data_IF_393997803012
#
_entry.id   IF_393997803012
#
_cell.length_a   1.000
_cell.length_b   1.000
_cell.length_c   1.000
_cell.angle_alpha   90.00
_cell.angle_beta   90.00
_cell.angle_gamma   90.00
#
_symmetry.space_group_name_H-M   'P 1'
#
loop_
_entity.id
_entity.type
_entity.pdbx_description
1 polymer ?
#
# COMPACT_ATOMS: atom_id res chain seq x y z
N UNK A 1 10.23 -60.80 -83.37
CA UNK A 1 10.74 -60.84 -81.92
C UNK A 1 9.73 -60.07 -81.17
N UNK A 2 9.76 -61.03 -80.39
CA UNK A 2 7.99 -60.73 -79.25
C UNK A 2 8.47 -60.43 -77.91
N UNK A 3 8.02 -59.19 -77.61
CA UNK A 3 8.27 -58.92 -75.96
C UNK A 3 7.31 -59.22 -75.03
N UNK A 4 7.37 -59.66 -73.96
CA UNK A 4 5.96 -60.19 -73.00
C UNK A 4 5.41 -58.94 -72.26
N UNK A 5 4.02 -59.10 -72.55
CA UNK A 5 3.53 -58.58 -71.51
C UNK A 5 4.08 -58.22 -69.88
N UNK A 6 3.95 -56.71 -69.41
CA UNK A 6 3.86 -56.74 -68.01
C UNK A 6 2.37 -57.09 -67.28
N UNK A 7 2.66 -56.97 -65.62
CA UNK A 7 1.21 -57.73 -64.92
C UNK A 7 1.61 -56.16 -64.24
N UNK A 8 0.35 -55.90 -64.36
CA UNK A 8 -0.45 -54.61 -63.66
C UNK A 8 -0.69 -54.90 -62.21
N UNK A 9 -0.02 -54.45 -61.09
CA UNK A 9 -0.16 -54.30 -59.92
C UNK A 9 -1.85 -53.96 -59.37
N UNK A 10 -2.61 -54.66 -58.27
CA UNK A 10 -3.87 -54.32 -57.67
C UNK A 10 -3.69 -53.24 -56.93
N UNK A 11 -4.67 -52.16 -56.88
CA UNK A 11 -4.75 -51.14 -55.59
C UNK A 11 -5.13 -52.03 -54.43
N UNK A 12 -3.80 -51.44 -53.50
CA UNK A 12 -4.28 -52.09 -52.15
C UNK A 12 -5.41 -50.87 -51.52
N UNK A 13 -6.37 -51.20 -51.13
CA UNK A 13 -7.29 -50.23 -50.50
C UNK A 13 -6.62 -49.93 -48.61
N UNK A 14 -5.90 -48.61 -48.61
CA UNK A 14 -5.54 -48.25 -47.78
C UNK A 14 -6.94 -47.28 -46.77
N UNK A 15 -7.60 -47.99 -45.74
CA UNK A 15 -8.88 -47.38 -44.91
C UNK A 15 -7.85 -46.60 -43.98
N UNK A 16 -8.24 -45.01 -44.37
CA UNK A 16 -7.52 -44.65 -43.16
C UNK A 16 -8.56 -44.35 -41.75
N UNK A 17 -8.21 -44.99 -41.03
CA UNK A 17 -9.13 -44.75 -39.62
C UNK A 17 -8.67 -43.62 -38.79
N UNK A 18 -9.23 -42.28 -39.43
CA UNK A 18 -9.37 -41.04 -38.44
C UNK A 18 -9.59 -41.17 -37.47
N UNK A 19 -8.72 -41.62 -36.40
CA UNK A 19 -8.87 -41.20 -34.69
C UNK A 19 -9.08 -39.61 -34.40
N UNK A 20 -10.39 -38.63 -34.31
CA UNK A 20 -10.90 -37.92 -33.48
C UNK A 20 -10.10 -37.72 -32.39
N UNK A 21 -9.39 -37.44 -31.63
CA UNK A 21 -8.80 -37.15 -30.72
C UNK A 21 -9.73 -35.74 -29.75
N UNK A 22 -11.03 -36.30 -29.29
CA UNK A 22 -11.63 -35.08 -28.31
C UNK A 22 -10.80 -35.00 -27.29
N UNK A 23 -9.91 -33.98 -27.41
CA UNK A 23 -9.33 -32.82 -26.24
C UNK A 23 -10.37 -32.61 -25.65
N UNK A 24 -11.05 -32.77 -24.43
CA UNK A 24 -11.71 -32.83 -23.19
C UNK A 24 -10.95 -30.96 -22.38
N UNK A 25 -10.81 -30.20 -23.43
CA UNK A 25 -10.43 -28.97 -22.40
C UNK A 25 -11.22 -28.95 -20.95
N UNK A 26 -10.57 -29.51 -20.11
CA UNK A 26 -10.89 -29.13 -18.81
C UNK A 26 -10.81 -27.73 -18.67
N UNK A 27 -12.02 -27.24 -18.03
CA UNK A 27 -12.17 -25.57 -17.52
C UNK A 27 -10.99 -25.97 -16.89
N UNK A 28 -10.05 -24.71 -17.34
CA UNK A 28 -8.84 -23.71 -16.33
C UNK A 28 -9.53 -23.01 -15.19
N UNK A 29 -9.34 -23.41 -14.03
CA UNK A 29 -9.92 -22.94 -12.93
C UNK A 29 -9.30 -21.76 -12.51
N UNK A 30 -9.53 -20.76 -12.77
CA UNK A 30 -8.52 -19.79 -13.17
C UNK A 30 -7.88 -19.52 -11.44
N UNK A 31 -6.72 -19.55 -11.28
CA UNK A 31 -6.26 -19.47 -9.83
C UNK A 31 -6.63 -18.33 -8.92
N UNK A 32 -7.37 -18.39 -7.68
CA UNK A 32 -7.92 -17.44 -7.02
C UNK A 32 -6.72 -16.34 -6.82
N UNK A 33 -7.39 -15.25 -7.22
CA UNK A 33 -6.67 -13.76 -7.22
C UNK A 33 -6.58 -13.19 -6.11
N UNK A 34 -7.05 -13.94 -4.89
CA UNK A 34 -6.91 -13.29 -3.73
C UNK A 34 -6.80 -14.84 -2.43
N UNK A 35 -6.08 -15.51 -2.81
CA UNK A 35 -6.36 -16.30 -2.08
C UNK A 35 -6.12 -16.91 -0.12
N UNK A 36 -5.19 -15.43 -0.01
CA UNK A 36 -5.31 -15.39 1.60
C UNK A 36 -6.57 -14.08 2.05
N UNK A 37 -7.42 -14.47 1.40
CA UNK A 37 -8.82 -13.95 1.95
C UNK A 37 -9.90 -15.25 1.62
N UNK A 38 -10.38 -14.99 3.05
CA UNK A 38 -12.07 -15.98 3.07
C UNK A 38 -12.74 -15.76 2.38
N UNK A 39 -13.23 -17.20 1.96
CA UNK A 39 -14.65 -16.79 1.31
C UNK A 39 -16.06 -16.27 1.94
N UNK A 40 -16.24 -14.48 1.30
CA UNK A 40 -17.27 -13.57 2.41
C UNK A 40 -17.75 -12.37 1.32
N UNK A 41 -18.36 -11.56 2.21
CA UNK A 41 -19.10 -10.63 1.61
C UNK A 41 -17.80 -10.18 0.64
N UNK A 42 -16.78 -9.50 1.70
CA UNK A 42 -15.74 -8.70 1.42
C UNK A 42 -14.83 -9.21 0.42
N UNK A 43 -14.57 -9.96 -0.29
CA UNK A 43 -13.79 -10.86 -1.15
C UNK A 43 -14.51 -10.33 -2.18
N UNK A 44 -16.36 -11.17 -2.36
CA UNK A 44 -17.44 -11.29 -3.45
C UNK A 44 -17.24 -9.56 -3.66
N UNK A 45 -17.38 -8.50 -2.81
CA UNK A 45 -17.29 -7.37 -3.08
C UNK A 45 -16.63 -6.71 -4.22
N UNK A 46 -15.37 -7.03 -3.73
CA UNK A 46 -13.77 -6.80 -4.57
C UNK A 46 -13.87 -7.02 -6.23
N UNK A 47 -14.48 -8.43 -6.03
CA UNK A 47 -13.97 -9.28 -6.81
C UNK A 47 -15.68 -8.96 -8.16
N UNK A 48 -16.55 -8.93 -7.83
CA UNK A 48 -17.61 -8.18 -8.47
C UNK A 48 -17.52 -6.72 -9.26
N UNK A 49 -17.21 -6.01 -7.88
CA UNK A 49 -16.64 -4.38 -8.15
C UNK A 49 -15.73 -4.38 -9.65
N UNK A 50 -14.51 -5.51 -9.66
CA UNK A 50 -13.34 -5.32 -10.75
C UNK A 50 -13.82 -5.97 -11.57
N UNK A 51 -14.81 -7.06 -12.03
CA UNK A 51 -15.49 -7.76 -12.87
C UNK A 51 -16.05 -6.46 -13.36
N UNK A 52 -17.18 -6.08 -12.86
CA UNK A 52 -18.18 -4.85 -13.53
C UNK A 52 -17.30 -3.82 -14.01
N UNK A 53 -16.31 -3.00 -13.61
CA UNK A 53 -16.02 -2.01 -14.45
C UNK A 53 -14.90 -2.55 -15.51
N UNK A 54 -14.20 -3.85 -15.36
CA UNK A 54 -13.30 -4.21 -16.87
C UNK A 54 -13.88 -5.19 -17.14
N UNK A 55 -14.96 -5.51 -17.72
CA UNK A 55 -16.20 -5.86 -18.65
C UNK A 55 -16.32 -5.35 -19.46
N UNK A 56 -15.55 -5.24 -20.80
CA UNK A 56 -16.20 -4.81 -22.38
C UNK A 56 -17.71 -4.83 -22.49
N UNK A 57 -18.47 -3.68 -22.97
CA UNK A 57 -19.79 -3.50 -23.25
C UNK A 57 -20.35 -3.54 -22.09
N UNK A 58 -20.20 -3.48 -20.81
CA UNK A 58 -20.24 -3.53 -19.42
C UNK A 58 -20.92 -1.66 -19.76
N UNK A 59 -22.50 -1.31 -18.71
CA UNK A 59 -22.32 -0.21 -18.23
C UNK A 59 -21.68 0.37 -17.55
N UNK A 60 -21.16 -0.59 -16.49
CA UNK A 60 -20.41 -0.26 -15.76
C UNK A 60 -18.77 0.63 -16.02
N UNK A 61 -18.69 -0.24 -17.31
CA UNK A 61 -17.40 -0.26 -17.98
C UNK A 61 -16.38 0.96 -17.14
N UNK A 62 -15.25 1.33 -17.20
CA UNK A 62 -14.30 1.89 -16.87
C UNK A 62 -12.83 1.98 -17.30
N UNK A 63 -12.79 2.90 -18.65
CA UNK A 63 -11.24 2.85 -19.21
C UNK A 63 -10.44 2.42 -18.52
N UNK A 64 -9.26 1.67 -18.50
CA UNK A 64 -8.17 1.45 -18.35
C UNK A 64 -7.42 2.75 -17.61
N UNK A 65 -7.44 3.59 -18.80
CA UNK A 65 -6.96 5.09 -18.57
C UNK A 65 -7.12 5.92 -16.68
N UNK A 66 -8.38 5.69 -16.63
CA UNK A 66 -9.36 5.74 -15.47
C UNK A 66 -9.46 5.19 -14.38
N UNK A 67 -8.98 3.66 -14.17
CA UNK A 67 -9.11 3.04 -13.42
C UNK A 67 -7.66 3.18 -12.28
N UNK A 68 -8.11 4.11 -11.23
CA UNK A 68 -7.17 4.39 -10.03
C UNK A 68 -7.72 4.48 -8.73
N UNK A 69 -7.03 3.39 -8.24
CA UNK A 69 -7.16 3.03 -7.04
C UNK A 69 -6.03 3.45 -5.82
N UNK A 70 -6.47 4.17 -4.89
CA UNK A 70 -5.82 5.02 -4.08
C UNK A 70 -5.87 3.99 -2.24
N UNK A 71 -4.26 3.94 -2.13
CA UNK A 71 -4.43 3.09 -0.47
C UNK A 71 -4.07 4.01 0.33
N UNK A 72 -4.29 4.04 1.57
CA UNK A 72 -3.64 4.66 2.74
C UNK A 72 -2.45 3.50 2.86
N UNK A 73 -1.67 4.08 4.08
CA UNK A 73 -0.42 2.99 4.13
C UNK A 73 -0.59 2.62 5.41
N UNK A 74 -0.18 3.05 6.39
CA UNK A 74 0.06 2.56 7.91
C UNK A 74 -1.98 1.99 8.21
N UNK A 75 -1.42 0.69 8.67
CA UNK A 75 -2.79 0.38 8.94
C UNK A 75 -3.38 -0.28 7.53
N UNK A 76 -3.16 0.32 6.94
CA UNK A 76 -4.04 0.04 5.55
C UNK A 76 -3.12 -1.57 4.29
N UNK A 77 -1.74 -1.15 4.40
CA UNK A 77 -1.60 -2.12 3.49
C UNK A 77 0.08 -2.87 4.34
N UNK A 78 0.27 -1.84 5.47
CA UNK A 78 1.30 -2.34 6.44
C UNK A 78 0.37 -2.30 8.41
N UNK A 79 1.28 -2.57 8.95
CA UNK A 79 0.89 -2.29 10.71
C UNK A 79 1.03 -0.91 11.10
N UNK A 80 0.42 -1.06 11.99
CA UNK A 80 0.80 1.01 12.71
C UNK A 80 0.97 0.69 13.84
N UNK A 81 0.40 -0.19 14.90
CA UNK A 81 0.88 -0.30 16.03
C UNK A 81 1.97 -1.09 16.88
N UNK A 82 2.44 -0.67 17.77
CA UNK A 82 2.09 0.41 18.71
C UNK A 82 1.67 1.82 18.46
N UNK A 83 2.44 1.84 17.54
CA UNK A 83 2.90 3.75 17.04
C UNK A 83 3.43 3.43 15.73
N UNK A 84 3.34 4.39 14.39
CA UNK A 84 3.53 4.69 13.41
C UNK A 84 4.75 3.74 12.96
N UNK A 85 5.26 3.00 12.22
CA UNK A 85 6.47 2.70 12.02
C UNK A 85 7.88 3.95 11.33
N UNK A 86 7.54 4.69 11.01
CA UNK A 86 8.18 6.00 10.26
C UNK A 86 8.70 6.78 11.96
N UNK A 87 7.84 6.74 13.16
CA UNK A 87 7.86 7.21 14.24
C UNK A 87 9.46 6.01 14.59
N UNK A 88 9.74 5.30 14.78
CA UNK A 88 10.53 4.10 14.65
C UNK A 88 12.24 4.48 14.35
N UNK A 89 11.41 4.53 12.83
CA UNK A 89 12.70 5.23 12.12
C UNK A 89 12.83 6.77 12.99
N UNK A 90 12.27 7.71 13.12
CA UNK A 90 12.48 9.18 13.33
C UNK A 90 13.65 8.80 14.79
N UNK A 91 13.19 8.31 15.60
CA UNK A 91 13.63 7.72 16.78
C UNK A 91 15.06 7.10 17.13
N UNK A 92 15.00 6.14 16.10
CA UNK A 92 16.21 5.96 15.93
C UNK A 92 17.37 6.63 15.09
N UNK A 93 17.02 7.51 14.65
CA UNK A 93 17.74 8.58 13.86
C UNK A 93 18.01 9.62 14.71
N UNK A 94 17.35 9.99 16.10
CA UNK A 94 17.94 10.49 17.16
C UNK A 94 19.12 10.26 18.12
N UNK A 95 18.34 8.74 18.22
CA UNK A 95 19.84 7.88 18.74
C UNK A 95 21.17 7.99 18.17
N UNK A 96 21.25 7.42 16.47
CA UNK A 96 22.32 7.80 15.72
C UNK A 96 22.75 9.08 15.52
N UNK A 97 22.16 10.35 16.41
CA UNK A 97 22.59 11.51 15.67
C UNK A 97 23.07 12.52 17.01
N UNK A 98 23.00 11.55 18.35
CA UNK A 98 23.02 12.11 19.84
C UNK A 98 24.55 12.11 20.01
N UNK A 99 25.51 11.66 19.72
CA UNK A 99 26.87 11.76 19.87
C UNK A 99 27.41 13.15 19.10
N UNK A 100 26.46 13.55 18.12
CA UNK A 100 27.29 14.92 17.87
C UNK A 100 25.85 16.24 18.50
N UNK A 101 25.00 15.90 19.10
CA UNK A 101 23.94 16.85 19.78
C UNK A 101 23.83 16.21 21.13
N UNK A 102 24.60 16.74 21.80
CA UNK A 102 25.08 16.70 23.65
C UNK A 102 24.10 16.97 23.87
N UNK A 103 23.74 18.49 23.82
CA UNK A 103 22.51 19.01 24.16
C UNK A 103 21.44 18.50 24.37
N UNK A 104 21.06 17.52 23.74
CA UNK A 104 19.76 16.58 23.59
C UNK A 104 19.58 15.45 25.01
N UNK A 105 20.49 15.54 25.52
CA UNK A 105 20.32 14.56 26.97
C UNK A 105 19.95 15.60 27.74
N UNK A 106 19.86 16.77 28.13
CA UNK A 106 19.03 17.46 28.35
C UNK A 106 17.91 18.41 27.97
N UNK A 107 17.43 18.16 26.84
CA UNK A 107 16.50 18.99 26.03
C UNK A 107 15.12 17.68 25.56
N UNK A 108 14.04 18.21 25.81
CA UNK A 108 12.74 17.70 25.27
C UNK A 108 12.43 18.16 24.04
N UNK A 109 12.12 17.13 23.25
CA UNK A 109 11.85 15.50 23.78
C UNK A 109 12.99 14.60 23.60
N UNK A 110 14.48 15.11 23.24
CA UNK A 110 15.22 14.13 22.76
C UNK A 110 15.72 13.45 23.83
N UNK A 111 16.08 13.98 25.16
CA UNK A 111 15.78 13.58 26.72
C UNK A 111 15.13 12.15 26.99
N UNK A 112 14.37 12.64 26.93
CA UNK A 112 13.07 11.36 26.42
C UNK A 112 13.47 9.99 26.17
N UNK A 113 13.36 10.31 25.02
CA UNK A 113 13.78 9.68 24.07
C UNK A 113 15.26 8.61 23.80
N UNK A 114 16.43 9.33 24.34
CA UNK A 114 17.59 8.81 24.93
C UNK A 114 17.50 7.47 25.77
N UNK A 115 16.14 8.06 26.42
CA UNK A 115 16.31 7.01 27.98
C UNK A 115 14.97 5.89 27.77
N UNK A 116 14.80 6.26 26.14
CA UNK A 116 13.49 4.66 26.19
C UNK A 116 12.41 5.36 26.31
N UNK A 117 11.92 6.12 26.87
CA UNK A 117 10.82 7.05 27.33
C UNK A 117 9.88 7.33 26.07
N UNK A 118 9.28 6.65 24.84
CA UNK A 118 8.51 7.28 23.79
C UNK A 118 7.51 7.89 24.26
N UNK A 119 6.61 7.66 25.85
CA UNK A 119 5.62 8.44 26.31
C UNK A 119 5.99 9.67 26.16
N UNK A 120 6.66 10.08 27.20
CA UNK A 120 7.42 11.10 28.12
C UNK A 120 8.14 12.09 26.53
N UNK A 121 9.09 11.33 25.68
CA UNK A 121 8.84 12.29 24.50
C UNK A 121 7.91 12.86 23.46
N UNK A 122 6.59 11.87 23.68
CA UNK A 122 5.48 12.81 22.66
C UNK A 122 4.28 13.49 23.29
N UNK A 123 5.28 13.37 25.11
CA UNK A 123 3.57 14.02 25.72
C UNK A 123 3.20 15.26 25.34
N UNK A 124 3.94 15.87 25.13
CA UNK A 124 3.96 17.96 24.20
C UNK A 124 3.05 17.28 22.83
N UNK A 125 2.76 16.02 22.15
CA UNK A 125 1.77 15.91 21.20
C UNK A 125 2.05 16.12 19.67
N UNK A 126 1.62 17.38 18.87
CA UNK A 126 2.18 17.39 17.47
C UNK A 126 3.58 18.16 17.35
N UNK A 127 3.48 19.15 18.82
CA UNK A 127 5.32 19.90 18.79
C UNK A 127 6.45 19.05 18.41
N UNK A 128 6.38 18.09 19.67
CA UNK A 128 7.29 16.93 19.65
C UNK A 128 7.60 16.33 18.99
N UNK A 129 6.76 15.81 18.24
CA UNK A 129 6.88 15.36 16.65
C UNK A 129 7.80 16.01 15.73
N UNK A 130 7.08 17.71 15.54
CA UNK A 130 7.95 18.56 14.65
C UNK A 130 9.53 18.54 15.24
N UNK A 131 9.39 18.82 16.17
CA UNK A 131 10.71 18.99 16.50
C UNK A 131 11.50 17.60 16.28
N UNK A 132 11.20 16.86 16.55
CA UNK A 132 12.13 15.22 16.28
C UNK A 132 12.12 15.37 14.69
N UNK A 133 11.37 15.26 14.08
CA UNK A 133 11.21 15.65 12.27
C UNK A 133 12.46 16.22 11.76
N UNK A 134 12.27 17.56 12.41
CA UNK A 134 13.07 18.87 11.89
C UNK A 134 14.31 18.12 12.35
N UNK A 135 15.05 17.85 13.34
CA UNK A 135 16.36 17.58 13.95
C UNK A 135 16.57 16.49 12.95
N UNK A 136 15.96 15.12 13.17
CA UNK A 136 16.14 14.28 12.40
C UNK A 136 16.45 14.40 10.62
N UNK A 137 15.98 15.55 9.87
CA UNK A 137 15.57 15.23 8.66
C UNK A 137 16.21 16.43 7.69
N UNK A 138 16.13 17.59 8.43
CA UNK A 138 16.31 18.97 8.13
C UNK A 138 18.26 18.89 7.81
N UNK A 139 18.57 19.62 6.58
CA UNK A 139 19.83 20.13 6.15
C UNK A 139 20.23 18.83 5.42
N UNK A 140 19.65 17.16 5.67
CA UNK A 140 19.97 16.47 4.19
C UNK A 140 19.58 17.30 3.02
N UNK A 141 20.38 16.32 2.13
CA UNK A 141 19.87 16.22 0.52
C UNK A 141 18.90 15.27 0.76
N UNK A 142 17.80 15.21 -0.76
CA UNK A 142 16.55 14.04 -0.99
C UNK A 142 17.67 13.12 -1.06
N UNK A 143 18.78 12.63 -1.77
CA UNK A 143 19.52 11.64 -1.69
C UNK A 143 19.83 10.77 -0.75
N UNK A 144 20.67 11.69 0.37
CA UNK A 144 21.08 11.26 2.11
C UNK A 144 20.03 10.97 2.84
N UNK A 145 18.62 11.18 2.54
CA UNK A 145 17.24 10.97 3.45
C UNK A 145 17.09 9.37 2.44
N UNK A 146 16.90 9.43 1.70
CA UNK A 146 16.42 8.25 0.94
C UNK A 146 17.16 7.09 1.18
N UNK A 147 18.64 7.52 1.40
CA UNK A 147 20.09 6.05 1.48
C UNK A 147 19.45 5.99 3.10
N UNK A 148 19.18 6.83 4.34
CA UNK A 148 19.02 6.77 5.53
C UNK A 148 18.14 5.97 5.96
N UNK A 149 17.27 6.19 5.37
CA UNK A 149 15.75 5.22 5.17
C UNK A 149 15.82 4.25 5.23
N UNK A 150 16.75 4.00 3.50
CA UNK A 150 16.70 2.52 2.87
C UNK A 150 17.62 1.65 3.41
N UNK A 151 19.05 2.37 4.05
CA UNK A 151 19.57 1.38 5.27
C UNK A 151 19.11 0.99 6.65
N UNK A 152 18.10 2.16 6.92
CA UNK A 152 17.28 1.50 8.33
C UNK A 152 16.73 0.43 7.85
N UNK A 153 15.68 0.80 7.18
CA UNK A 153 14.31 -0.59 6.57
C UNK A 153 14.46 -1.55 6.40
N UNK A 154 16.32 -1.98 6.04
CA UNK A 154 17.19 -3.06 5.79
C UNK A 154 17.05 -3.88 6.86
N UNK A 155 17.33 -3.41 7.93
CA UNK A 155 17.55 -4.05 8.40
C UNK A 155 16.74 -4.03 10.34
N UNK A 156 15.98 -3.18 10.35
CA UNK A 156 14.89 -2.09 11.88
C UNK A 156 13.65 -3.14 11.83
N UNK A 157 13.95 -4.22 13.02
CA UNK A 157 12.85 -4.82 13.38
C UNK A 157 12.03 -3.97 13.93
N UNK A 158 10.71 -4.55 14.33
CA UNK A 158 9.65 -4.04 15.08
C UNK A 158 9.64 -4.70 16.48
N UNK A 159 9.35 -3.49 17.57
CA UNK A 159 9.77 -3.92 18.55
C UNK A 159 9.06 -5.41 19.73
N UNK A 160 8.12 -5.28 18.87
CA UNK A 160 7.44 -6.53 19.96
C UNK A 160 7.20 -7.55 19.09
N UNK A 161 6.89 -7.48 17.86
CA UNK A 161 6.53 -8.70 17.31
C UNK A 161 8.08 -9.62 16.75
N UNK A 162 9.26 -8.34 16.90
CA UNK A 162 10.74 -9.02 16.33
C UNK A 162 10.79 -9.16 14.80
N UNK A 163 9.82 -9.00 13.95
CA UNK A 163 9.66 -9.12 12.69
C UNK A 163 10.13 -8.00 12.10
N UNK A 164 11.15 -8.15 10.75
CA UNK A 164 11.48 -7.02 9.94
C UNK A 164 10.15 -6.08 9.68
N UNK A 165 10.19 -4.50 9.46
CA UNK A 165 8.96 -3.34 9.13
C UNK A 165 8.66 -4.29 8.42
N UNK A 166 9.37 -4.48 6.98
CA UNK A 166 8.54 -4.94 5.55
C UNK A 166 8.27 -6.18 5.61
N UNK A 167 8.42 -7.36 6.29
CA UNK A 167 7.48 -8.59 6.49
C UNK A 167 6.34 -8.25 7.43
N UNK A 168 5.86 -6.37 7.94
CA UNK A 168 4.79 -6.48 8.60
C UNK A 168 3.69 -6.08 7.98
N UNK A 169 3.60 -6.26 5.98
CA UNK A 169 2.77 -5.88 5.21
C UNK A 169 1.54 -6.97 5.28
N UNK A 170 0.61 -6.62 5.00
CA UNK A 170 -0.78 -7.22 4.96
C UNK A 170 -0.46 -8.03 3.46
N UNK A 171 -0.31 -9.43 3.43
CA UNK A 171 -0.23 -10.20 2.52
C UNK A 171 -1.81 -10.51 1.89
N UNK A 172 -3.14 -10.18 2.41
CA UNK A 172 -4.57 -9.92 1.29
C UNK A 172 -4.04 -8.71 0.98
N UNK A 173 -3.33 -7.72 0.89
CA UNK A 173 -3.22 -6.12 0.67
C UNK A 173 -2.31 -6.10 -0.58
N UNK A 174 -1.67 -7.01 -0.08
CA UNK A 174 -0.51 -7.09 -1.86
C UNK A 174 -1.13 -7.97 -2.08
N UNK A 175 -1.73 -9.08 -2.51
CA UNK A 175 -3.06 -9.49 -3.51
C UNK A 175 -3.88 -9.05 -3.98
N UNK A 176 -4.10 -7.95 -3.55
CA UNK A 176 -5.42 -7.22 -4.17
C UNK A 176 -4.55 -5.86 -4.78
N UNK A 177 -3.23 -5.63 -4.23
CA UNK A 177 -2.98 -4.50 -5.09
C UNK A 177 -2.36 -5.31 -6.55
N UNK A 178 -1.84 -6.58 -6.79
CA UNK A 178 -1.32 -7.45 -7.50
C UNK A 178 -2.91 -7.92 -8.57
N UNK A 179 -3.90 -8.15 -8.18
CA UNK A 179 -4.93 -8.44 -8.73
C UNK A 179 -5.96 -6.67 -8.97
N UNK A 180 -5.77 -6.09 -8.47
CA UNK A 180 -5.68 -4.55 -9.25
C UNK A 180 -5.30 -4.19 -10.52
N UNK A 181 -4.13 -4.19 -10.31
CA UNK A 181 -2.54 -4.04 -11.44
C UNK A 181 -3.00 -5.16 -12.58
N UNK A 182 -3.16 -5.94 -12.19
CA UNK A 182 -4.07 -7.04 -13.55
C UNK A 182 -5.26 -7.21 -14.49
N UNK A 183 -5.47 -5.84 -13.73
CA UNK A 183 -7.22 -5.72 -14.12
C UNK A 183 -6.95 -4.01 -14.85
N UNK A 184 -5.66 -3.42 -15.11
CA UNK A 184 -5.40 -2.33 -15.27
C UNK A 184 -5.50 -1.23 -14.50
N UNK A 185 -5.46 -1.36 -13.03
CA UNK A 185 -5.81 -0.44 -12.29
C UNK A 185 -4.20 0.23 -12.05
N UNK A 186 -4.43 1.34 -11.65
CA UNK A 186 -2.92 1.87 -11.16
C UNK A 186 -3.02 2.18 -9.82
N UNK A 187 -2.54 2.01 -8.97
CA UNK A 187 -2.49 1.59 -7.24
C UNK A 187 -1.55 2.80 -6.97
N UNK A 188 -1.80 3.60 -6.15
CA UNK A 188 -1.30 4.77 -5.42
C UNK A 188 -1.42 4.49 -3.87
N UNK A 189 -0.28 5.22 -2.87
CA UNK A 189 -0.35 5.18 -1.85
C UNK A 189 -1.13 6.87 -1.73
N UNK A 190 -1.63 7.01 -0.49
CA UNK A 190 -2.06 8.56 -0.20
C UNK A 190 -1.86 8.25 0.91
N UNK A 191 -1.12 8.60 1.63
CA UNK A 191 -0.56 8.45 3.38
C UNK A 191 -0.68 9.53 4.14
N UNK A 192 -1.09 10.05 5.46
CA UNK A 192 -0.65 10.95 6.40
C UNK A 192 1.16 10.81 6.51
N UNK A 193 1.53 10.13 5.95
CA UNK A 193 3.12 9.25 6.24
C UNK A 193 3.87 10.40 5.55
N UNK A 194 5.33 10.42 6.32
CA UNK A 194 6.66 11.11 4.86
C UNK A 194 6.40 10.72 3.63
N UNK A 195 6.07 11.41 2.41
CA UNK A 195 6.37 10.50 1.29
C UNK A 195 7.65 10.61 1.28
N UNK A 196 8.78 11.12 1.44
CA UNK A 196 9.96 10.53 0.92
C UNK A 196 10.14 9.05 1.31
N UNK A 197 9.98 9.15 3.03
CA UNK A 197 10.19 8.23 3.68
C UNK A 197 9.70 6.60 3.13
N UNK A 198 8.31 6.58 2.70
CA UNK A 198 7.52 5.71 2.30
C UNK A 198 8.01 5.16 0.14
N UNK A 199 8.62 6.56 -0.38
CA UNK A 199 9.17 6.65 -1.36
C UNK A 199 10.42 5.84 -1.62
N UNK A 200 11.02 5.44 -0.14
CA UNK A 200 12.44 5.14 -0.49
C UNK A 200 12.42 3.25 -0.42
N UNK A 201 10.93 2.97 -0.47
CA UNK A 201 11.07 1.10 -0.35
C UNK A 201 9.99 0.69 -0.51
N UNK A 202 9.00 1.55 -0.88
CA UNK A 202 7.47 1.06 -1.28
C UNK A 202 7.89 0.21 -2.78
N UNK A 203 8.75 0.59 -3.89
CA UNK A 203 8.52 -0.15 -4.82
C UNK A 203 9.15 -1.74 -4.52
N UNK A 204 9.82 -1.93 -3.71
CA UNK A 204 10.48 -2.85 -3.17
C UNK A 204 9.57 -3.85 -2.91
N UNK A 205 8.63 -3.22 -1.76
CA UNK A 205 7.77 -4.03 -1.17
C UNK A 205 6.65 -4.22 -1.77
N UNK A 206 5.74 -3.12 -2.65
CA UNK A 206 4.85 -2.93 -2.96
C UNK A 206 4.50 -2.96 -4.44
N UNK A 207 5.60 -2.84 -5.15
CA UNK A 207 5.72 -2.61 -6.68
C UNK A 207 4.71 -1.77 -7.20
N UNK A 208 4.74 -0.22 -6.17
CA UNK A 208 4.35 1.34 -6.30
C UNK A 208 5.48 1.64 -6.32
N UNK A 209 5.64 2.51 -7.84
CA UNK A 209 6.99 2.99 -8.08
C UNK A 209 6.44 4.58 -7.10
N UNK A 210 8.03 5.60 -6.95
CA UNK A 210 7.68 6.96 -6.05
C UNK A 210 6.59 7.45 -6.41
N UNK A 211 6.36 7.95 -7.93
CA UNK A 211 5.67 8.96 -8.90
C UNK A 211 4.01 8.24 -8.34
N UNK A 212 3.97 7.54 -7.49
CA UNK A 212 2.62 7.41 -7.15
C UNK A 212 2.45 6.67 -5.78
N UNK A 213 3.43 7.71 -5.36
CA UNK A 213 3.28 8.04 -3.43
C UNK A 213 3.23 8.95 -3.49
N UNK A 214 1.89 9.04 -3.04
CA UNK A 214 1.50 10.50 -2.08
C UNK A 214 1.58 10.59 -0.66
N UNK A 215 1.80 11.83 -0.14
CA UNK A 215 2.61 11.77 1.23
C UNK A 215 2.36 13.06 1.75
N UNK A 216 2.60 13.38 3.11
CA UNK A 216 2.97 14.17 4.02
C UNK A 216 4.32 14.62 3.49
N UNK A 217 4.81 15.98 3.13
CA UNK A 217 5.85 16.39 2.00
C UNK A 217 6.54 17.88 2.92
N UNK A 218 7.64 17.72 3.38
CA UNK A 218 8.57 18.58 3.44
C UNK A 218 8.84 19.93 2.97
N UNK A 219 9.09 20.90 3.11
CA UNK A 219 9.54 21.77 2.02
C UNK A 219 11.59 21.43 1.79
N UNK A 220 11.21 21.67 0.32
CA UNK A 220 13.00 21.63 -0.11
C UNK A 220 13.11 23.36 -0.63
N UNK A 221 14.41 23.23 -0.44
CA UNK A 221 15.24 24.11 -1.22
C UNK A 221 16.19 23.33 -2.23
N UNK A 222 16.49 24.26 -3.25
CA UNK A 222 17.52 23.81 -4.47
C UNK A 222 18.37 24.80 -3.89
N UNK A 223 19.48 23.99 -3.95
CA UNK A 223 21.12 24.86 -3.59
C UNK A 223 21.87 23.64 -4.51
N UNK A 224 23.40 24.66 -4.43
CA UNK A 224 24.63 23.85 -5.27
C UNK A 224 25.52 23.42 -3.92
N UNK A 225 25.73 22.22 -4.30
CA UNK A 225 27.15 21.44 -3.39
C UNK A 225 28.07 21.07 -3.97
N UNK A 226 29.28 21.78 -3.57
CA UNK A 226 30.42 21.07 -4.38
C UNK A 226 30.08 21.06 -5.78
N UNK A 227 29.60 22.41 -6.62
CA UNK A 227 29.20 22.56 -8.01
C UNK A 227 27.97 21.34 -8.39
N UNK A 228 27.21 20.55 -7.82
CA UNK A 228 26.23 19.58 -7.85
C UNK A 228 25.25 20.10 -7.45
N UNK A 229 23.89 20.07 -8.64
CA UNK A 229 22.40 20.88 -8.11
C UNK A 229 22.24 19.82 -6.71
N UNK A 230 21.27 20.10 -5.89
CA UNK A 230 20.91 19.72 -4.88
C UNK A 230 19.62 20.17 -4.27
N UNK A 231 18.83 18.93 -4.08
CA UNK A 231 17.41 19.20 -3.11
C UNK A 231 17.44 19.49 -1.63
N UNK A 232 17.59 20.17 -0.75
CA UNK A 232 17.79 20.15 0.52
C UNK A 232 16.04 20.13 1.54
N UNK A 233 16.46 18.85 2.51
CA UNK A 233 15.58 19.30 3.25
C UNK A 233 15.34 20.52 4.41
N UNK A 234 14.20 20.97 4.38
CA UNK A 234 14.37 22.33 5.49
C UNK A 234 13.11 21.72 6.38
N UNK A 235 13.37 22.29 7.84
CA UNK A 235 12.34 21.58 9.07
C UNK A 235 10.99 22.28 8.50
N UNK A 236 10.72 22.86 7.87
CA UNK A 236 9.03 23.30 7.41
C UNK A 236 8.62 22.54 7.00
N UNK A 237 6.89 21.93 7.54
CA UNK A 237 5.97 21.19 6.52
C UNK A 237 5.70 22.19 5.27
N UNK A 238 5.34 21.31 3.97
CA UNK A 238 4.76 22.19 2.92
C UNK A 238 3.75 22.00 3.09
N UNK A 239 2.91 20.52 2.85
CA UNK A 239 1.96 19.99 2.30
C UNK A 239 1.76 18.43 3.68
N UNK A 240 0.25 18.47 4.46
CA UNK A 240 0.09 17.48 5.43
C UNK A 240 -0.62 16.68 4.26
N UNK A 241 -0.74 15.46 3.95
CA UNK A 241 -1.81 14.92 3.57
C UNK A 241 -2.84 13.85 4.33
N UNK A 242 -3.59 14.18 5.49
CA UNK A 242 -4.50 13.59 6.49
C UNK A 242 -5.86 14.27 5.98
N UNK A 243 -6.57 13.34 6.54
CA UNK A 243 -8.35 13.90 6.42
C UNK A 243 -8.30 14.20 4.82
N UNK A 244 -8.58 15.98 4.90
CA UNK A 244 -8.96 17.10 4.13
C UNK A 244 -7.26 17.30 3.03
N UNK A 245 -6.47 17.20 3.70
CA UNK A 245 -5.39 16.72 3.04
C UNK A 245 -5.37 16.09 2.02
N UNK A 246 -6.00 14.70 2.14
CA UNK A 246 -5.93 13.22 1.07
C UNK A 246 -6.22 13.68 -0.31
N UNK A 247 -7.67 14.16 -0.24
CA UNK A 247 -8.14 14.83 -1.58
C UNK A 247 -7.45 15.23 -2.58
N UNK A 248 -6.73 16.84 -1.45
CA UNK A 248 -6.05 17.67 -2.10
C UNK A 248 -4.79 17.06 -2.78
N UNK A 249 -4.46 16.63 -1.99
CA UNK A 249 -3.03 15.61 -2.31
C UNK A 249 -3.37 14.74 -4.04
N UNK A 250 -4.42 14.02 -4.08
CA UNK A 250 -5.13 13.09 -4.92
C UNK A 250 -5.01 14.17 -6.33
N UNK A 251 -5.94 15.43 -6.16
CA UNK A 251 -5.57 16.18 -7.17
C UNK A 251 -5.04 16.73 -8.08
N UNK A 252 -3.69 17.60 -6.70
CA UNK A 252 -2.49 17.37 -7.11
C UNK A 252 -1.58 16.66 -7.65
N UNK A 253 -1.12 15.38 -7.33
CA UNK A 253 -0.49 14.78 -7.81
C UNK A 253 -0.88 13.67 -8.97
N UNK A 254 -1.93 13.05 -8.32
CA UNK A 254 -2.62 12.26 -10.00
C UNK A 254 -3.71 12.99 -10.71
N UNK A 255 -4.42 14.18 -10.20
CA UNK A 255 -4.96 14.91 -11.22
C UNK A 255 -6.36 14.45 -11.85
N UNK A 256 -6.82 12.93 -11.21
CA UNK A 256 -7.63 12.53 -11.42
C UNK A 256 -9.26 11.58 -10.33
N UNK A 257 -9.65 11.91 -10.38
CA UNK A 257 -10.95 11.37 -9.03
C UNK A 257 -10.78 9.52 -9.02
N UNK A 258 -10.61 9.00 -7.75
CA UNK A 258 -10.38 7.96 -7.77
C UNK A 258 -11.50 6.77 -8.13
N UNK A 259 -11.40 5.61 -8.40
CA UNK A 259 -12.55 4.88 -8.89
C UNK A 259 -12.39 3.69 -7.27
N UNK A 260 -10.99 3.54 -7.03
CA UNK A 260 -11.57 3.12 -5.34
C UNK A 260 -10.71 3.61 -4.53
N UNK A 261 -10.71 3.22 -3.38
CA UNK A 261 -9.91 3.99 -2.48
C UNK A 261 -10.13 3.07 -0.80
N UNK A 262 -9.11 2.99 -0.02
CA UNK A 262 -9.37 1.86 0.54
C UNK A 262 -8.58 2.44 2.10
N UNK A 263 -8.35 2.22 2.99
CA UNK A 263 -8.15 2.76 4.07
C UNK A 263 -8.91 2.02 5.27
N UNK A 264 -8.37 2.88 6.58
CA UNK A 264 -8.55 1.93 8.15
C UNK A 264 -8.72 2.89 9.20
N UNK A 265 -8.87 4.03 8.61
CA UNK A 265 -8.79 5.06 10.06
C UNK A 265 -9.73 6.08 9.81
N UNK A 266 -10.23 7.19 10.27
CA UNK A 266 -11.04 8.48 10.12
C UNK A 266 -10.15 9.65 9.32
N UNK A 267 -9.18 9.19 9.35
CA UNK A 267 -7.98 10.04 8.66
C UNK A 267 -7.60 9.59 7.27
N UNK A 268 -8.21 8.57 6.42
CA UNK A 268 -9.06 7.86 5.18
C UNK A 268 -10.60 9.04 4.67
N UNK A 269 -11.35 8.99 5.92
CA UNK A 269 -12.55 9.43 5.48
C UNK A 269 -12.95 10.13 4.67
N UNK A 270 -12.16 11.22 4.71
CA UNK A 270 -12.55 11.97 3.13
C UNK A 270 -11.50 12.09 1.75
N UNK A 271 -10.80 10.88 1.84
CA UNK A 271 -10.49 10.40 0.71
C UNK A 271 -11.49 9.42 0.15
N UNK A 272 -11.92 8.33 1.01
CA UNK A 272 -12.72 7.34 0.29
C UNK A 272 -14.69 8.13 0.04
N UNK A 273 -14.99 9.38 0.66
CA UNK A 273 -15.93 10.23 0.53
C UNK A 273 -15.69 11.02 -1.17
N UNK A 274 -14.38 11.08 -1.06
CA UNK A 274 -13.60 12.31 -2.52
C UNK A 274 -14.15 11.00 -3.62
N UNK A 275 -14.33 9.85 -3.10
CA UNK A 275 -14.18 9.05 -3.98
C UNK A 275 -15.60 8.64 -4.55
N UNK A 276 -16.13 8.18 -3.17
CA UNK A 276 -17.71 8.03 -3.56
C UNK A 276 -18.04 9.03 -4.04
N UNK A 277 -18.03 10.76 -3.89
CA UNK A 277 -18.87 11.26 -4.73
C UNK A 277 -18.56 11.63 -6.09
N UNK A 278 -17.69 10.72 -7.22
CA UNK A 278 -17.91 10.53 -8.56
C UNK A 278 -18.71 10.03 -8.64
N UNK A 279 -18.64 10.38 -10.04
CA UNK A 279 -19.57 9.96 -11.19
C UNK A 279 -18.81 8.47 -11.56
N UNK A 280 -20.29 7.60 -12.09
CA UNK A 280 -20.06 6.00 -12.41
C UNK A 280 -19.79 5.13 -10.85
N UNK A 281 -18.98 4.30 -11.66
CA UNK A 281 -19.00 3.01 -10.81
C UNK A 281 -17.88 3.33 -9.63
N UNK A 282 -17.99 3.24 -7.97
CA UNK A 282 -17.37 3.84 -7.19
C UNK A 282 -16.73 2.46 -6.08
N UNK A 283 -15.91 2.19 -5.67
CA UNK A 283 -15.47 1.06 -4.24
C UNK A 283 -15.03 1.98 -3.34
N UNK A 284 -15.26 1.65 -2.02
CA UNK A 284 -14.88 2.18 -0.61
C UNK A 284 -14.73 1.19 -0.41
N UNK A 285 -13.74 0.52 0.46
CA UNK A 285 -13.63 -0.57 1.66
C UNK A 285 -12.77 0.45 2.95
N UNK A 286 -12.72 0.12 4.01
CA UNK A 286 -12.11 0.30 5.31
C UNK A 286 -12.07 -1.52 5.81
N UNK A 287 -10.42 -1.30 6.34
CA UNK A 287 -10.02 -2.35 6.96
C UNK A 287 -10.26 -2.01 8.68
N UNK A 288 -11.40 -3.17 9.06
CA UNK A 288 -11.43 -3.20 11.10
C UNK A 288 -10.64 -4.08 11.16
N UNK A 289 -9.61 -3.38 12.29
CA UNK A 289 -8.70 -4.55 13.23
C UNK A 289 -8.89 -5.06 13.86
N UNK A 290 -9.60 -6.09 13.99
CA UNK A 290 -10.36 -6.98 14.70
C UNK A 290 -9.97 -8.24 15.67
N UNK A 291 -8.68 -8.26 14.96
CA UNK A 291 -7.87 -9.81 15.30
C UNK A 291 -5.93 -9.33 16.01
N UNK A 292 -6.43 -9.56 17.66
CA UNK A 292 -6.06 -9.56 18.85
C UNK A 292 -5.15 -10.64 18.46
N UNK A 293 -5.11 -11.81 18.21
CA UNK A 293 -4.41 -12.63 18.19
C UNK A 293 -3.61 -12.78 17.26
N UNK A 294 -3.34 -11.98 15.97
CA UNK A 294 -2.19 -12.62 15.08
C UNK A 294 -2.12 -10.89 14.41
N UNK A 295 -2.45 -10.00 15.05
CA UNK A 295 -1.93 -8.93 14.78
C UNK A 295 -2.57 -7.72 16.21
N UNK A 296 -3.38 -6.47 15.93
CA UNK A 296 -4.22 -5.72 17.16
C UNK A 296 -5.64 -5.62 16.75
N UNK A 297 -6.04 -5.42 18.10
CA UNK A 297 -7.40 -5.37 17.58
C UNK A 297 -8.02 -3.78 18.37
N UNK A 298 -8.38 -2.79 17.48
CA UNK A 298 -8.57 -1.49 17.48
C UNK A 298 -9.68 -0.52 16.61
N UNK A 299 -10.25 0.19 17.26
CA UNK A 299 -11.27 0.76 16.71
C UNK A 299 -11.57 2.71 17.13
N UNK A 300 -12.35 2.44 17.34
CA UNK A 300 -13.32 4.28 18.15
C UNK A 300 -12.59 4.54 18.99
N UNK A 301 -11.77 3.96 20.19
CA UNK A 301 -10.90 4.63 21.32
C UNK A 301 -9.60 4.78 20.67
N UNK A 302 -8.79 3.90 19.80
CA UNK A 302 -7.66 4.30 19.87
C UNK A 302 -7.41 5.15 19.25
N UNK A 303 -5.65 6.15 19.70
CA UNK A 303 -5.30 7.12 19.81
C UNK A 303 -4.02 6.87 18.13
N UNK A 304 -3.96 5.75 17.54
CA UNK A 304 -3.02 5.25 16.33
C UNK A 304 -4.43 4.45 15.81
N UNK A 305 -4.52 4.90 14.54
CA UNK A 305 -5.44 3.62 13.70
C UNK A 305 -7.32 4.50 13.72
N UNK A 306 -7.31 5.61 14.74
CA UNK A 306 -8.82 5.29 14.94
C UNK A 306 -9.90 5.74 13.93
N UNK A 307 -10.12 4.62 14.03
CA UNK A 307 -11.91 4.42 13.02
C UNK A 307 -12.89 4.26 13.76
N UNK A 308 -13.61 5.59 14.19
CA UNK A 308 -14.96 6.10 14.60
C UNK A 308 -16.25 6.23 13.43
N UNK A 309 -15.82 7.47 13.43
CA UNK A 309 -16.93 8.94 11.99
C UNK A 309 -16.55 7.38 10.76
N UNK A 310 -15.94 6.88 10.56
CA UNK A 310 -15.68 5.71 8.94
C UNK A 310 -16.37 4.88 9.72
N UNK A 311 -16.43 4.20 10.52
CA UNK A 311 -18.04 2.87 10.78
C UNK A 311 -19.33 3.50 10.87
N UNK A 312 -19.30 4.98 10.88
CA UNK A 312 -20.97 5.13 10.93
C UNK A 312 -20.87 5.49 9.35
N UNK A 313 -20.18 6.26 8.47
CA UNK A 313 -20.32 6.05 7.16
C UNK A 313 -20.20 4.64 6.62
N UNK A 314 -19.25 3.65 7.04
CA UNK A 314 -19.60 2.81 6.05
C UNK A 314 -21.32 2.38 6.33
N UNK A 315 -21.84 2.04 7.31
CA UNK A 315 -23.16 1.58 7.45
C UNK A 315 -24.08 2.64 6.62
N UNK A 316 -23.73 3.93 6.78
CA UNK A 316 -24.70 4.79 6.22
C UNK A 316 -24.86 4.89 4.45
N UNK A 317 -23.45 4.51 3.48
CA UNK A 317 -23.25 4.54 2.73
C UNK A 317 -23.25 3.09 1.75
N UNK A 318 -23.02 2.03 2.88
CA UNK A 318 -23.63 0.81 1.84
C UNK A 318 -21.60 0.17 1.81
N UNK A 319 -20.57 1.21 1.98
CA UNK A 319 -19.17 0.74 1.69
C UNK A 319 -19.27 -0.90 2.55
N UNK A 320 -17.77 -1.11 1.78
CA UNK A 320 -17.33 -2.44 2.20
C UNK A 320 -16.55 -2.21 3.38
N UNK A 321 -16.43 -3.18 4.10
CA UNK A 321 -15.72 -3.29 5.10
C UNK A 321 -15.38 -4.78 5.61
N UNK A 322 -14.02 -4.95 5.76
CA UNK A 322 -13.11 -6.01 5.79
C UNK A 322 -13.01 -6.63 7.44
N UNK A 323 -13.61 -7.01 8.11
CA UNK A 323 -13.01 -7.70 9.39
C UNK A 323 -11.85 -8.59 9.55
N UNK A 324 -10.92 -8.33 10.19
CA UNK A 324 -9.32 -8.98 9.61
C UNK A 324 -9.33 -10.31 9.91
N UNK A 325 -9.89 -10.46 11.07
CA UNK A 325 -10.23 -11.84 11.87
C UNK A 325 -10.76 -12.54 11.43
N UNK A 326 -12.11 -12.16 10.43
CA UNK A 326 -12.90 -13.20 10.02
C UNK A 326 -12.74 -13.52 8.06
N UNK A 327 -12.23 -11.83 7.90
CA UNK A 327 -12.12 -12.15 6.46
C UNK A 327 -10.91 -12.36 5.72
N UNK A 328 -9.53 -12.52 6.74
CA UNK A 328 -8.17 -13.02 6.65
C UNK A 328 -8.12 -14.35 7.42
N UNK A 329 -7.47 -15.28 6.08
CA UNK A 329 -6.40 -16.26 5.81
C UNK A 329 -5.34 -16.16 6.55
N UNK A 330 -4.58 -15.12 6.67
CA UNK A 330 -3.30 -14.86 6.86
C UNK A 330 -3.26 -13.31 6.80
N UNK A 331 -2.96 -12.84 8.07
CA UNK A 331 -2.26 -11.32 8.07
C UNK A 331 -0.98 -10.70 7.35
N UNK A 332 0.05 -11.27 7.76
CA UNK A 332 1.36 -11.48 7.32
C UNK A 332 2.11 -12.51 6.19
N UNK A 333 2.93 -12.14 5.28
CA UNK A 333 3.73 -12.97 4.74
C UNK A 333 4.71 -13.98 5.50
N UNK A 334 5.06 -14.83 4.74
CA UNK A 334 5.89 -15.96 5.94
C UNK A 334 7.40 -14.58 5.93
N UNK A 335 7.99 -14.88 6.89
CA UNK A 335 9.09 -14.52 7.19
C UNK A 335 10.15 -15.49 6.20
N UNK A 336 11.26 -14.27 5.05
CA UNK A 336 12.10 -15.47 4.39
C UNK A 336 13.39 -15.03 5.42
#
# INVERSE_FOLDING_TARGET
MRLPRGILPTPVNRLFVAIAALLCAAPSHAADPLPSWNEGPAKRSITAFVESVTKEGSREFVPPAERIATFDNDGTLWGEQPMYYQLYFAFDQVKALAPKHPEWKNTEPFASLLEGDMKGALARGERALAEIVAATHSGMTTGEFEDSVKAWIATARHPGTKRHFTAMVYQPMLELLAYLRANGFKTFIVSGGGVEFIRAWAESVYGIPPEQVVGTSGKLKYEMRDGRPVLVKLPEVNFVDDKEGKPVGIQRQIGRRPTAAFGNSDGDLQMLQWTAGGPGPRFCLYIHHTDADREWAYDRDSAIGRLDKGLDEVKAKGWTVVDMKQDWKVVYPPEK
#
